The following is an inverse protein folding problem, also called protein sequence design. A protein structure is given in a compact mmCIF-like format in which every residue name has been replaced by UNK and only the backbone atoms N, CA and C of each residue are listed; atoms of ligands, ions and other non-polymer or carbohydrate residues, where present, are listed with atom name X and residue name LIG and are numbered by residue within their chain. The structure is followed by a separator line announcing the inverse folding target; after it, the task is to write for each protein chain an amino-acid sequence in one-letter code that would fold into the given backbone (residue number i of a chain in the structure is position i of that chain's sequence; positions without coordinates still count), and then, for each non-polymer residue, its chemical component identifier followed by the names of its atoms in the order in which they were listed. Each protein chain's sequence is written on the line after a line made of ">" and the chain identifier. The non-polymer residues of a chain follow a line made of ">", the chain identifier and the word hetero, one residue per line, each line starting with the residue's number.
data_IF_032702715652
#
_entry.id   IF_032702715652
#
_cell.length_a   1.000
_cell.length_b   1.000
_cell.length_c   1.000
_cell.angle_alpha   90.00
_cell.angle_beta   90.00
_cell.angle_gamma   90.00
#
_symmetry.space_group_name_H-M   'P 1'
#
loop_
_entity.id
_entity.type
_entity.pdbx_description
1 polymer ?
#
# COMPACT_ATOMS: atom_id res chain seq x y z
N UNK A 1 12.38 -3.60 15.31
CA UNK A 1 11.27 -2.91 14.55
C UNK A 1 11.31 -1.66 14.36
N UNK A 2 11.43 -0.68 15.83
CA UNK A 2 11.90 1.09 15.90
C UNK A 2 13.37 1.73 15.53
N UNK A 3 13.96 0.48 15.28
CA UNK A 3 15.68 0.91 15.46
C UNK A 3 15.94 0.87 13.81
N UNK A 4 16.09 1.92 13.03
CA UNK A 4 16.38 1.91 11.88
C UNK A 4 17.78 0.91 11.31
N UNK A 5 18.90 1.29 11.94
CA UNK A 5 20.15 0.18 12.17
C UNK A 5 19.76 -1.26 12.40
N UNK A 6 18.89 -1.55 12.83
CA UNK A 6 18.34 -2.96 13.25
C UNK A 6 18.07 -3.43 12.31
N UNK A 7 17.57 -2.90 10.76
CA UNK A 7 16.42 -3.44 9.69
C UNK A 7 14.99 -3.56 10.07
N UNK A 8 14.75 -2.07 11.29
CA UNK A 8 13.78 -1.67 11.73
C UNK A 8 12.95 -0.65 9.93
N UNK A 9 11.40 -0.77 10.09
CA UNK A 9 11.01 0.28 8.73
C UNK A 9 9.70 -0.63 8.71
N UNK A 10 8.44 0.47 8.14
CA UNK A 10 7.48 -0.41 7.58
C UNK A 10 8.01 -1.38 5.75
N UNK A 11 8.63 0.34 4.81
CA UNK A 11 9.04 0.05 3.85
C UNK A 11 9.58 -1.21 4.10
N UNK A 12 10.63 -1.44 4.49
CA UNK A 12 11.11 -3.35 4.49
C UNK A 12 10.40 -4.31 4.42
N UNK A 13 8.93 -4.39 6.13
CA UNK A 13 8.62 -5.02 6.54
C UNK A 13 7.29 -5.35 5.62
N UNK A 14 6.59 -4.24 5.11
CA UNK A 14 5.54 -4.18 4.26
C UNK A 14 5.67 -3.87 2.81
N UNK A 15 6.98 -3.06 2.60
CA UNK A 15 7.03 -2.18 1.15
C UNK A 15 7.00 -3.44 -0.07
N UNK A 16 8.08 -4.38 0.56
CA UNK A 16 8.39 -5.38 -0.41
C UNK A 16 7.76 -5.99 -0.84
N UNK A 17 6.33 -6.84 0.12
CA UNK A 17 4.69 -7.67 -0.18
C UNK A 17 4.19 -6.17 -1.70
N UNK A 18 3.99 -4.93 -1.27
CA UNK A 18 3.89 -3.96 -2.07
C UNK A 18 3.97 -4.08 -3.30
N UNK A 19 5.42 -3.97 -3.46
CA UNK A 19 6.39 -4.43 -4.84
C UNK A 19 5.85 -5.20 -5.44
N UNK A 20 6.44 -6.39 -4.85
CA UNK A 20 6.12 -7.87 -5.63
C UNK A 20 4.64 -8.13 -6.59
N UNK A 21 3.31 -7.28 -5.59
CA UNK A 21 2.19 -7.42 -6.10
C UNK A 21 2.21 -6.58 -7.17
N UNK A 22 2.80 -5.56 -7.28
CA UNK A 22 2.85 -4.06 -7.94
C UNK A 22 3.37 -4.89 -9.44
N UNK A 23 4.87 -5.76 -9.33
CA UNK A 23 5.27 -6.12 -9.83
C UNK A 23 5.41 -7.17 -10.73
N UNK A 24 3.98 -8.33 -10.03
CA UNK A 24 3.46 -9.30 -10.83
C UNK A 24 2.24 -8.72 -11.56
N UNK A 25 1.87 -8.09 -11.43
CA UNK A 25 0.65 -7.27 -12.32
C UNK A 25 1.25 -6.00 -13.33
N UNK A 26 2.03 -5.15 -13.35
CA UNK A 26 2.77 -4.47 -13.81
C UNK A 26 3.91 -4.23 -13.58
N UNK A 27 4.71 -5.46 -14.31
CA UNK A 27 6.60 -5.95 -14.44
C UNK A 27 7.28 -4.63 -15.16
N UNK A 28 6.77 -3.81 -15.96
CA UNK A 28 7.15 -2.75 -16.45
C UNK A 28 7.81 -1.42 -15.95
N UNK A 29 8.57 -1.27 -15.22
CA UNK A 29 8.18 0.14 -14.11
C UNK A 29 9.43 0.74 -14.87
N UNK A 30 9.60 1.88 -15.06
CA UNK A 30 10.30 3.38 -15.71
C UNK A 30 10.84 4.07 -14.68
N UNK A 31 10.14 4.41 -13.88
CA UNK A 31 10.43 5.85 -12.96
C UNK A 31 10.00 5.53 -11.41
N UNK A 32 11.02 5.86 -10.17
CA UNK A 32 10.33 5.59 -9.15
C UNK A 32 10.77 7.23 -8.62
N UNK A 33 9.61 7.19 -7.49
CA UNK A 33 9.82 8.34 -6.30
C UNK A 33 9.29 8.06 -5.28
N UNK A 34 9.62 8.35 -4.41
CA UNK A 34 9.83 7.88 -3.00
C UNK A 34 9.60 8.65 -1.56
N UNK A 35 9.08 8.64 -0.63
CA UNK A 35 9.43 9.82 0.26
C UNK A 35 9.13 8.63 1.72
N UNK A 36 9.77 8.54 2.62
CA UNK A 36 9.61 7.22 4.39
C UNK A 36 9.78 8.67 5.08
N UNK A 37 8.85 8.60 6.64
CA UNK A 37 8.56 9.70 7.28
C UNK A 37 8.59 8.82 9.04
N UNK A 38 9.10 9.02 9.87
CA UNK A 38 9.09 8.76 11.25
C UNK A 38 7.87 9.60 12.17
N UNK A 39 6.45 9.12 11.33
CA UNK A 39 5.62 9.71 11.65
C UNK A 39 5.17 10.12 13.63
N UNK A 40 5.86 8.89 14.40
CA UNK A 40 5.81 8.81 15.61
C UNK A 40 7.57 8.48 16.50
N UNK A 41 8.13 10.10 16.59
CA UNK A 41 9.03 9.87 17.15
C UNK A 41 9.69 9.74 18.23
N UNK A 42 8.81 9.32 18.97
CA UNK A 42 9.11 8.57 20.21
C UNK A 42 8.40 7.64 20.88
N UNK A 43 8.72 5.92 21.12
CA UNK A 43 7.87 5.38 21.96
C UNK A 43 8.43 5.05 23.34
N UNK A 44 7.27 4.45 24.16
CA UNK A 44 7.72 3.68 25.34
C UNK A 44 8.05 2.30 24.90
N UNK A 45 8.91 1.87 25.60
CA UNK A 45 9.80 0.23 25.64
C UNK A 45 8.62 -0.39 26.99
N UNK A 46 9.44 -2.00 26.71
CA UNK A 46 8.66 -2.87 27.58
C UNK A 46 9.14 -2.48 28.82
N UNK A 47 10.43 -1.18 29.34
CA UNK A 47 10.78 -0.94 30.38
C UNK A 47 10.00 0.22 31.21
N UNK A 48 9.18 0.61 30.09
CA UNK A 48 8.26 2.07 30.39
C UNK A 48 9.33 3.27 29.88
N UNK A 49 9.91 2.83 29.86
CA UNK A 49 10.80 4.19 29.35
C UNK A 49 10.52 4.39 27.94
N UNK A 50 11.09 6.28 27.70
CA UNK A 50 10.55 6.70 26.19
C UNK A 50 12.07 6.19 25.26
N UNK A 51 11.60 5.92 24.35
CA UNK A 51 12.83 5.68 23.35
C UNK A 51 12.87 6.50 22.56
N UNK A 52 13.78 7.00 21.51
CA UNK A 52 13.51 7.13 20.02
C UNK A 52 13.33 6.72 19.20
N UNK A 53 12.77 6.66 18.17
CA UNK A 53 12.09 5.62 16.98
C UNK A 53 12.86 6.12 16.01
N UNK A 54 14.14 5.67 15.54
CA UNK A 54 14.56 5.84 14.30
C UNK A 54 14.23 5.16 12.62
N UNK A 55 13.45 3.79 12.68
CA UNK A 55 12.78 3.48 11.80
C UNK A 55 11.33 3.71 11.34
N UNK A 56 11.40 4.11 9.61
CA UNK A 56 9.85 4.53 9.55
C UNK A 56 8.32 4.16 10.21
N UNK A 57 7.44 4.48 9.83
CA UNK A 57 6.42 4.41 10.41
C UNK A 57 5.50 4.34 9.04
N UNK A 58 6.27 5.17 8.13
CA UNK A 58 5.03 5.49 7.04
C UNK A 58 5.99 5.72 5.66
N UNK A 59 4.78 4.93 4.71
CA UNK A 59 5.91 5.62 3.13
C UNK A 59 4.94 5.72 2.06
N UNK A 60 5.33 6.20 1.45
CA UNK A 60 4.99 6.59 -0.28
C UNK A 60 5.46 6.63 -1.19
N UNK A 61 5.05 5.45 -2.21
CA UNK A 61 5.66 5.15 -3.37
C UNK A 61 5.23 5.76 -4.71
N UNK A 62 5.70 6.33 -5.88
CA UNK A 62 4.76 7.17 -7.06
C UNK A 62 5.64 6.17 -8.11
N UNK A 63 5.18 5.31 -9.07
CA UNK A 63 5.68 4.53 -10.01
C UNK A 63 5.35 5.09 -11.39
N UNK A 64 5.62 5.05 -12.32
CA UNK A 64 5.62 5.17 -13.40
C UNK A 64 5.74 4.17 -14.40
N UNK A 65 4.84 3.64 -15.22
CA UNK A 65 4.81 2.38 -15.87
C UNK A 65 6.12 2.25 -17.50
N UNK A 66 6.55 1.73 -17.77
CA UNK A 66 6.31 1.82 -19.53
C UNK A 66 5.00 1.30 -20.36
N UNK A 67 4.93 2.40 -20.85
CA UNK A 67 3.66 2.46 -21.99
C UNK A 67 2.90 3.32 -21.33
N UNK A 68 2.68 3.71 -20.10
CA UNK A 68 2.09 4.81 -19.47
C UNK A 68 1.62 4.52 -18.53
N UNK A 69 0.83 5.19 -17.37
CA UNK A 69 0.05 5.20 -16.22
C UNK A 69 0.99 5.21 -15.19
N UNK A 70 0.46 5.04 -14.13
CA UNK A 70 0.88 5.91 -12.58
C UNK A 70 0.09 4.73 -12.07
N UNK A 71 1.49 4.38 -11.12
CA UNK A 71 0.92 3.62 -9.71
C UNK A 71 1.26 4.92 -7.98
N UNK A 72 0.64 4.17 -7.38
CA UNK A 72 1.26 4.96 -6.10
C UNK A 72 0.40 3.74 -5.60
N UNK A 73 1.84 3.45 -4.20
CA UNK A 73 1.47 2.97 -2.77
C UNK A 73 1.88 3.78 -1.76
N UNK A 74 0.76 3.74 -0.77
CA UNK A 74 1.27 4.24 0.65
C UNK A 74 0.80 3.40 1.68
N UNK A 75 1.23 3.81 2.99
CA UNK A 75 1.36 2.89 4.18
C UNK A 75 1.76 3.94 5.20
N UNK A 76 0.84 3.74 5.87
CA UNK A 76 0.73 5.01 7.09
C UNK A 76 0.63 4.05 8.95
N UNK A 77 1.33 3.45 9.27
CA UNK A 77 0.94 2.07 9.71
C UNK A 77 0.54 3.05 11.60
N UNK A 78 0.61 4.45 11.45
CA UNK A 78 0.39 4.98 12.80
C UNK A 78 -0.97 5.81 12.78
N UNK A 79 -1.67 5.71 11.36
CA UNK A 79 -3.01 6.37 11.33
C UNK A 79 -4.19 5.60 12.69
N UNK A 80 -4.56 6.55 13.29
CA UNK A 80 -5.77 6.51 14.37
C UNK A 80 -6.75 5.86 13.58
N UNK A 81 -7.56 6.35 12.37
CA UNK A 81 -8.78 5.87 11.74
C UNK A 81 -7.76 4.68 10.34
N UNK A 82 -7.83 3.37 10.31
CA UNK A 82 -7.70 2.84 9.32
C UNK A 82 -8.59 2.88 8.33
N UNK A 83 -7.80 2.64 6.82
CA UNK A 83 -8.47 3.15 5.75
C UNK A 83 -8.82 1.26 5.29
N UNK A 84 -7.88 0.77 6.00
CA UNK A 84 -7.51 -0.94 5.49
C UNK A 84 -7.08 -0.95 4.32
N UNK A 85 -6.45 -1.87 3.81
CA UNK A 85 -5.76 -2.24 2.65
C UNK A 85 -7.23 -2.40 1.48
N UNK A 86 -6.37 -1.48 0.90
CA UNK A 86 -7.37 -1.29 -0.49
C UNK A 86 -6.66 -1.45 -1.97
N UNK A 87 -7.03 -1.96 -2.87
CA UNK A 87 -6.19 -2.02 -4.13
C UNK A 87 -7.12 -1.53 -5.26
N UNK A 88 -6.97 -0.63 -5.80
CA UNK A 88 -7.48 0.11 -7.53
C UNK A 88 -6.90 0.12 -8.16
N UNK A 89 -7.49 -0.68 -9.27
CA UNK A 89 -6.90 -0.69 -10.90
C UNK A 89 -7.79 0.11 -11.88
N UNK A 90 -7.36 1.16 -12.47
CA UNK A 90 -8.39 1.25 -13.35
C UNK A 90 -7.42 1.83 -14.96
N UNK A 91 -7.74 1.11 -15.83
CA UNK A 91 -7.66 0.69 -17.13
C UNK A 91 -8.95 1.50 -18.01
N UNK A 92 -8.38 1.70 -19.51
CA UNK A 92 -9.17 2.04 -20.24
C UNK A 92 -10.51 1.29 -20.98
N UNK A 93 -10.72 -0.05 -20.25
CA UNK A 93 -11.67 -1.22 -20.53
C UNK A 93 -12.34 -1.06 -19.84
N UNK A 94 -11.93 -0.91 -18.54
CA UNK A 94 -13.01 -1.10 -16.96
C UNK A 94 -12.17 -0.42 -15.88
N UNK A 95 -12.45 -1.01 -14.48
CA UNK A 95 -11.90 -0.61 -13.58
C UNK A 95 -12.28 -1.79 -12.19
N UNK A 96 -11.22 -2.57 -11.61
CA UNK A 96 -11.46 -3.47 -10.44
C UNK A 96 -10.87 -2.60 -8.89
N UNK A 97 -11.47 -2.83 -8.36
CA UNK A 97 -11.82 -2.82 -6.89
C UNK A 97 -12.04 -3.65 -5.97
N UNK A 98 -10.59 -3.82 -5.09
CA UNK A 98 -10.62 -4.78 -4.00
C UNK A 98 -10.94 -3.63 -2.91
N UNK A 99 -11.61 -3.50 -2.06
CA UNK A 99 -12.03 -2.62 -0.73
C UNK A 99 -11.40 -3.41 0.64
N UNK A 100 -11.44 -2.47 1.71
CA UNK A 100 -11.19 -2.56 2.93
C UNK A 100 -11.96 -3.73 3.49
N UNK A 101 -13.04 -4.04 2.86
CA UNK A 101 -14.11 -5.25 3.46
C UNK A 101 -13.65 -6.44 2.66
N UNK A 102 -12.64 -6.46 2.04
CA UNK A 102 -12.66 -7.57 1.19
C UNK A 102 -13.58 -8.08 0.03
N UNK A 103 -14.48 -6.96 -0.48
CA UNK A 103 -15.30 -7.26 -1.42
C UNK A 103 -14.88 -6.40 -3.00
N UNK A 104 -15.06 -7.12 -4.07
CA UNK A 104 -14.55 -7.31 -5.09
C UNK A 104 -15.44 -6.57 -5.79
N UNK A 105 -15.00 -5.27 -6.17
CA UNK A 105 -15.93 -4.31 -7.24
C UNK A 105 -15.16 -4.45 -8.76
N UNK A 106 -16.09 -4.59 -9.51
CA UNK A 106 -15.66 -4.34 -10.89
C UNK A 106 -16.63 -4.04 -12.31
N UNK A 107 -16.03 -3.27 -13.12
CA UNK A 107 -16.81 -2.71 -14.20
C UNK A 107 -16.23 -2.78 -15.54
N UNK A 108 -17.14 -3.20 -16.77
CA UNK A 108 -16.52 -2.25 -18.03
C UNK A 108 -16.86 -0.50 -17.97
N UNK A 109 -15.81 -0.35 -18.52
CA UNK A 109 -15.90 1.31 -18.72
C UNK A 109 -17.58 1.87 -19.08
N UNK A 110 -18.51 1.16 -19.78
CA UNK A 110 -19.85 2.02 -20.11
C UNK A 110 -20.87 0.76 -19.02
N UNK A 111 -20.19 0.49 -17.84
CA UNK A 111 -21.34 -0.45 -16.72
C UNK A 111 -20.99 0.64 -15.36
N UNK A 112 -21.82 0.51 -14.83
CA UNK A 112 -21.82 0.79 -12.88
C UNK A 112 -21.00 -0.25 -12.44
N UNK A 113 -20.17 0.40 -11.40
CA UNK A 113 -19.20 -0.05 -10.85
C UNK A 113 -20.39 -1.26 -9.28
N UNK A 114 -20.17 -2.20 -9.80
CA UNK A 114 -20.36 -3.56 -8.71
C UNK A 114 -19.83 -3.85 -7.98
N UNK A 115 -20.53 -4.89 -6.92
CA UNK A 115 -19.63 -5.90 -5.99
C UNK A 115 -20.30 -6.90 -6.35
N UNK A 116 -19.34 -7.98 -6.80
CA UNK A 116 -19.95 -9.46 -7.61
C UNK A 116 -19.05 -10.33 -6.80
N UNK A 117 -18.97 -10.20 -5.85
CA UNK A 117 -18.77 -11.61 -4.78
C UNK A 117 -19.47 -12.00 -4.25
N UNK A 118 -20.64 -11.71 -4.44
CA UNK A 118 -22.08 -12.71 -3.79
C UNK A 118 -22.29 -14.23 -4.59
N UNK A 119 -21.57 -14.16 -5.88
CA UNK A 119 -21.83 -15.30 -6.64
C UNK A 119 -20.35 -16.38 -7.27
N UNK A 120 -19.65 -16.01 -6.49
CA UNK A 120 -18.59 -17.31 -6.68
C UNK A 120 -18.85 -18.44 -5.75
N UNK A 121 -19.85 -19.16 -6.32
CA UNK A 121 -19.55 -20.44 -5.56
C UNK A 121 -18.42 -20.87 -6.26
N UNK A 122 -17.59 -21.88 -4.79
CA UNK A 122 -16.63 -22.91 -5.22
C UNK A 122 -17.34 -24.22 -5.53
#
# INVERSE_FOLDING_TARGET
>A
MHDARLGGGRLQAYGVHDLDLVLEMFPDVAEVAAATEVGVPTRTDENAQLRDVTAEDSYAVLLRLRGGGLGVVTLISTAHHKRGEVIEIYGDSGTVRLDSERRLWWARANEPLEDRLSTICW
#
